data_IF_548684158515
#
_entry.id   IF_548684158515
#
_cell.length_a   1.000
_cell.length_b   1.000
_cell.length_c   1.000
_cell.angle_alpha   90.00
_cell.angle_beta   90.00
_cell.angle_gamma   90.00
#
_symmetry.space_group_name_H-M   'P 1'
#
loop_
_entity.id
_entity.type
_entity.pdbx_description
1 polymer ?
#
# COMPACT_ATOMS: atom_id res chain seq x y z
N UNK A 1 -13.08 5.48 -1.42
CA UNK A 1 -11.69 5.96 -2.07
C UNK A 1 -10.72 4.70 -1.70
N UNK A 2 -9.14 4.50 -1.82
CA UNK A 2 -8.41 3.03 -1.99
C UNK A 2 -8.69 2.60 -1.13
N UNK A 3 -8.58 3.24 0.31
CA UNK A 3 -8.31 2.38 1.40
C UNK A 3 -9.45 2.08 1.98
N UNK A 4 -10.46 2.44 1.89
CA UNK A 4 -11.92 1.61 2.32
C UNK A 4 -12.35 1.24 1.33
N UNK A 5 -11.77 0.55 0.31
CA UNK A 5 -12.52 -0.32 -0.85
C UNK A 5 -12.28 -1.75 -0.39
N UNK A 6 -13.69 -2.21 -0.50
CA UNK A 6 -13.55 -3.77 0.52
C UNK A 6 -12.86 -5.05 -0.20
N UNK A 7 -12.73 -4.56 -1.31
CA UNK A 7 -11.95 -5.48 -2.53
C UNK A 7 -9.89 -5.48 -2.25
N UNK A 8 -10.17 -4.29 -1.36
CA UNK A 8 -8.44 -3.75 -1.31
C UNK A 8 -8.45 -3.58 0.29
N UNK A 9 -8.98 -3.99 0.76
CA UNK A 9 -8.86 -3.76 2.52
C UNK A 9 -7.86 -4.93 2.81
N UNK A 10 -8.31 -6.28 2.18
CA UNK A 10 -7.54 -7.30 2.60
C UNK A 10 -5.95 -7.08 1.87
N UNK A 11 -5.38 -6.10 1.64
CA UNK A 11 -4.23 -5.85 0.77
C UNK A 11 -3.76 -5.27 1.65
N UNK A 12 -4.20 -3.87 1.76
CA UNK A 12 -3.90 -2.63 3.12
C UNK A 12 -3.43 -3.59 4.71
N UNK A 13 -4.19 -4.67 5.26
CA UNK A 13 -3.86 -5.22 6.31
C UNK A 13 -2.91 -5.70 5.74
N UNK A 14 -2.51 -6.73 4.99
CA UNK A 14 -1.35 -7.40 4.95
C UNK A 14 -0.21 -6.52 4.62
N UNK A 15 -0.24 -5.83 3.52
CA UNK A 15 0.80 -4.61 3.33
C UNK A 15 1.15 -3.82 4.44
N UNK A 16 0.55 -3.59 4.94
CA UNK A 16 1.41 -2.77 6.74
C UNK A 16 2.16 -3.79 7.06
N UNK A 17 2.04 -4.96 7.48
CA UNK A 17 2.19 -6.33 8.13
C UNK A 17 3.42 -6.45 7.56
N UNK A 18 3.53 -6.81 6.37
CA UNK A 18 5.04 -7.06 5.14
C UNK A 18 6.01 -5.50 5.54
N UNK A 19 5.46 -4.49 5.74
CA UNK A 19 5.88 -3.17 5.96
C UNK A 19 6.45 -3.09 7.04
N UNK A 20 6.06 -3.89 8.49
CA UNK A 20 6.27 -3.05 9.45
C UNK A 20 5.98 -2.03 9.83
N UNK A 21 4.32 -1.05 9.58
CA UNK A 21 4.15 -0.16 9.51
C UNK A 21 2.72 -0.32 10.41
N UNK A 22 2.93 -0.22 11.75
CA UNK A 22 2.01 0.40 13.19
C UNK A 22 1.30 1.57 13.03
N UNK A 23 0.27 1.87 12.05
CA UNK A 23 -0.11 2.79 11.81
C UNK A 23 -1.89 2.29 11.62
N UNK A 24 -2.35 2.39 12.57
CA UNK A 24 -3.78 2.53 12.52
C UNK A 24 -4.65 2.62 11.32
N UNK A 25 -5.73 1.72 10.27
CA UNK A 25 -6.14 1.44 9.00
C UNK A 25 -6.47 2.99 8.75
N UNK A 26 -7.43 3.44 9.48
CA UNK A 26 -8.12 4.69 9.56
C UNK A 26 -7.28 6.00 9.43
N UNK A 27 -5.92 6.06 9.81
CA UNK A 27 -4.96 7.12 10.31
C UNK A 27 -3.99 7.70 9.00
N UNK A 28 -4.04 6.30 7.84
CA UNK A 28 -3.29 6.10 6.99
C UNK A 28 -3.80 7.00 6.15
N UNK A 29 -5.09 7.56 5.47
CA UNK A 29 -5.54 8.49 4.85
C UNK A 29 -4.81 9.53 5.42
N UNK A 30 -5.01 10.11 7.00
CA UNK A 30 -4.60 11.82 7.49
C UNK A 30 -2.85 11.82 7.15
N UNK A 31 -2.20 10.70 7.70
CA UNK A 31 -0.86 10.88 7.49
C UNK A 31 -0.62 10.93 6.05
N UNK A 32 -0.99 10.39 4.49
CA UNK A 32 -0.91 10.41 3.44
C UNK A 32 -1.09 11.64 2.97
N UNK A 33 -1.67 12.48 3.40
CA UNK A 33 -2.29 13.72 3.28
C UNK A 33 -1.84 14.59 4.05
N UNK A 34 -0.59 14.40 4.86
CA UNK A 34 -0.06 15.14 5.94
C UNK A 34 -1.34 16.26 6.33
N UNK A 35 -2.29 15.64 6.94
CA UNK A 35 -3.43 16.25 7.76
C UNK A 35 -3.32 15.71 9.40
N UNK A 36 -2.41 14.90 9.66
CA UNK A 36 -1.90 14.56 10.82
C UNK A 36 0.06 15.26 10.90
N UNK A 37 0.41 15.33 11.62
CA UNK A 37 1.79 15.32 11.81
C UNK A 37 2.78 14.37 11.03
N UNK A 38 4.00 14.47 10.64
CA UNK A 38 4.14 13.24 9.88
C UNK A 38 4.79 12.11 10.85
N UNK A 39 4.75 11.31 11.32
CA UNK A 39 5.59 9.72 12.12
C UNK A 39 6.30 9.52 10.74
N UNK A 40 8.13 9.29 11.47
CA UNK A 40 9.00 8.96 10.59
C UNK A 40 8.79 8.72 9.79
N UNK A 41 9.89 9.17 8.41
CA UNK A 41 10.19 9.58 6.94
C UNK A 41 10.16 7.95 6.61
N UNK A 42 10.74 6.97 7.25
CA UNK A 42 10.49 5.56 6.77
C UNK A 42 8.90 5.25 6.74
N UNK A 43 7.96 5.67 7.71
CA UNK A 43 6.70 5.26 7.56
C UNK A 43 6.01 5.90 6.22
N UNK A 44 6.17 6.98 6.07
CA UNK A 44 5.73 7.61 4.60
C UNK A 44 6.32 6.91 3.39
N UNK A 45 7.59 6.78 3.64
CA UNK A 45 8.13 6.09 2.31
C UNK A 45 7.44 4.97 2.40
N UNK A 46 7.49 3.79 3.33
CA UNK A 46 6.58 2.60 2.78
C UNK A 46 5.08 2.74 2.52
N UNK A 47 4.56 3.24 3.36
CA UNK A 47 2.79 4.11 2.89
C UNK A 47 2.87 4.63 1.63
N UNK A 48 4.09 5.36 0.82
CA UNK A 48 3.95 5.47 -0.66
C UNK A 48 4.08 4.67 -1.54
N UNK A 49 5.16 3.51 -1.01
CA UNK A 49 5.40 2.12 -1.57
C UNK A 49 4.25 1.24 -2.28
N UNK A 50 3.33 1.69 -0.67
CA UNK A 50 2.07 0.08 -0.55
C UNK A 50 0.61 1.16 -1.46
N UNK A 51 0.70 2.67 -1.37
CA UNK A 51 0.19 3.20 -2.66
C UNK A 51 0.12 2.90 -3.67
N UNK A 52 1.78 3.25 -4.37
CA UNK A 52 2.30 3.08 -5.71
C UNK A 52 1.66 1.61 -6.26
N UNK A 53 1.83 0.59 -5.73
CA UNK A 53 1.76 -0.90 -6.05
C UNK A 53 0.09 -1.11 -6.08
N UNK A 54 -0.63 -0.88 -5.50
CA UNK A 54 -1.60 -0.36 -5.03
C UNK A 54 -2.65 -0.08 -7.07
N UNK A 55 -2.11 1.70 -6.86
CA UNK A 55 -2.24 2.24 -7.95
C UNK A 55 -2.46 1.24 -9.37
N UNK A 56 -1.01 1.04 -9.46
CA UNK A 56 -0.25 0.09 -10.38
C UNK A 56 -1.37 -0.80 -10.50
N UNK A 57 -1.80 -1.76 -9.89
CA UNK A 57 -2.73 -3.27 -10.49
C UNK A 57 -3.90 -2.77 -10.13
N UNK A 58 -4.23 -1.89 -9.10
CA UNK A 58 -6.03 -1.02 -9.84
C UNK A 58 -6.02 -0.73 -11.31
N UNK A 59 -5.21 0.29 -11.58
CA UNK A 59 -5.30 0.45 -13.55
C UNK A 59 -5.10 -0.87 -14.18
N UNK A 60 -3.91 -1.78 -13.92
CA UNK A 60 -3.80 -2.93 -14.16
C UNK A 60 -5.05 -3.46 -14.66
N UNK A 61 -5.88 -3.67 -13.58
CA UNK A 61 -7.54 -4.17 -13.53
C UNK A 61 -8.44 -3.71 -14.10
N UNK A 62 -8.57 -2.56 -14.05
CA UNK A 62 -9.25 -1.38 -14.72
C UNK A 62 -9.36 -1.75 -16.35
N UNK A 63 -8.22 -1.18 -16.70
CA UNK A 63 -7.85 -1.38 -18.36
C UNK A 63 -7.92 -2.44 -18.62
N UNK A 64 -7.27 -4.02 -18.21
CA UNK A 64 -7.33 -4.98 -18.69
C UNK A 64 -8.73 -6.10 -18.41
N UNK A 65 -9.63 -5.15 -18.02
CA UNK A 65 -10.93 -6.17 -17.47
C UNK A 65 -10.07 -7.16 -16.72
N UNK A 66 -9.42 -7.15 -15.78
CA UNK A 66 -9.22 -8.21 -14.69
C UNK A 66 -9.83 -8.32 -13.26
N UNK A 67 -9.98 -9.44 -12.47
CA UNK A 67 -10.29 -9.13 -11.43
C UNK A 67 -8.66 -9.08 -10.66
N UNK A 68 -9.46 -7.68 -9.20
CA UNK A 68 -8.43 -8.19 -8.56
C UNK A 68 -7.51 -9.05 -7.44
N UNK A 69 -5.99 -9.16 -7.79
CA UNK A 69 -5.83 -9.87 -7.00
C UNK A 69 -4.80 -9.80 -5.80
N UNK A 70 -5.29 -10.11 -4.36
CA UNK A 70 -4.39 -9.40 -3.22
C UNK A 70 -3.13 -9.95 -3.15
N UNK A 71 -2.46 -11.75 -3.05
CA UNK A 71 -1.58 -12.17 -3.60
C UNK A 71 -1.03 -11.96 -4.57
N UNK A 72 -1.21 -11.38 -5.57
CA UNK A 72 -0.34 -10.36 -6.49
C UNK A 72 -0.07 -9.52 -6.44
N UNK A 73 -0.84 -8.74 -6.12
CA UNK A 73 -0.23 -7.24 -4.95
C UNK A 73 0.50 -7.49 -4.05
N UNK A 74 0.26 -8.32 -3.15
CA UNK A 74 1.46 -8.54 -2.19
C UNK A 74 3.00 -8.99 -2.56
N UNK A 75 3.10 -9.82 -3.66
CA UNK A 75 4.16 -10.21 -4.27
C UNK A 75 5.03 -8.99 -4.65
N UNK A 76 4.45 -8.08 -5.75
CA UNK A 76 4.36 -7.06 -6.01
C UNK A 76 5.30 -6.11 -4.88
N UNK A 77 4.30 -5.81 -3.69
CA UNK A 77 4.85 -4.94 -2.44
C UNK A 77 6.34 -5.81 -2.03
N UNK A 78 6.64 -7.15 -1.94
CA UNK A 78 7.53 -7.47 -1.87
C UNK A 78 8.58 -7.51 -2.90
N UNK A 79 8.41 -7.42 -3.80
CA UNK A 79 9.55 -7.12 -4.81
C UNK A 79 10.44 -5.95 -4.22
N UNK A 80 9.28 -4.47 -4.35
CA UNK A 80 9.76 -3.15 -4.24
C UNK A 80 10.57 -3.27 -2.77
N UNK A 81 10.17 -4.08 -1.85
CA UNK A 81 10.65 -3.63 -0.25
C UNK A 81 12.86 -4.52 -0.56
N UNK A 82 12.17 -5.65 -1.31
CA UNK A 82 13.81 -6.52 -1.54
C UNK A 82 14.48 -5.62 -2.09
N UNK A 83 13.71 -5.01 -3.39
CA UNK A 83 14.76 -3.89 -4.03
C UNK A 83 15.51 -2.38 -3.23
N UNK A 84 14.85 -2.36 -2.30
CA UNK A 84 14.49 -1.28 -1.72
C UNK A 84 15.95 -1.62 -0.68
N UNK A 85 15.91 -2.56 -0.10
CA UNK A 85 16.92 -3.43 1.09
C UNK A 85 18.20 -3.45 0.00
N UNK A 86 18.53 -3.46 -1.28
CA UNK A 86 19.93 -3.58 -2.16
C UNK A 86 20.75 -2.66 -2.56
N UNK A 87 19.70 -0.97 -1.91
CA UNK A 87 20.42 0.26 -2.58
C UNK A 87 20.62 1.13 -0.63
#
# INVERSE_FOLDING_TARGET
>A
MIINCPRKTSFWLMARHVARIDVPMQDIWDMLTFRSSPRNETVLIRLGEILMVLWQLHWHCCIDNVQWNTTHALRRLRRVHWLADLD
#
